data_IF_387251218783
#
_entry.id   IF_387251218783
#
_cell.length_a   1.000
_cell.length_b   1.000
_cell.length_c   1.000
_cell.angle_alpha   90.00
_cell.angle_beta   90.00
_cell.angle_gamma   90.00
#
_symmetry.space_group_name_H-M   'P 1'
#
loop_
_entity.id
_entity.type
_entity.pdbx_description
1 polymer ?
#
# COMPACT_ATOMS: atom_id res chain seq x y z
N UNK A 1 -8.83 -13.13 14.34
CA UNK A 1 -7.85 -11.88 14.21
C UNK A 1 -8.31 -10.57 14.61
N UNK A 2 -6.77 -10.09 15.56
CA UNK A 2 -7.19 -8.57 15.88
C UNK A 2 -7.05 -7.74 14.75
N UNK A 3 -7.64 -6.95 14.30
CA UNK A 3 -7.88 -5.92 13.38
C UNK A 3 -6.41 -4.98 13.73
N UNK A 4 -5.20 -4.58 12.64
CA UNK A 4 -4.11 -3.73 13.10
C UNK A 4 -4.25 -2.36 12.63
N UNK A 5 -5.91 -1.80 12.93
CA UNK A 5 -5.68 -0.36 12.80
C UNK A 5 -7.21 0.08 13.15
N UNK A 6 -7.34 1.17 13.69
CA UNK A 6 -8.57 2.02 13.81
C UNK A 6 -8.43 2.53 12.50
N UNK A 7 -9.95 1.44 11.75
CA UNK A 7 -10.24 2.20 10.70
C UNK A 7 -11.43 2.73 10.47
N UNK A 8 -12.05 3.79 10.30
CA UNK A 8 -13.34 3.95 10.13
C UNK A 8 -14.15 3.55 8.72
N UNK A 9 -15.06 2.50 8.80
CA UNK A 9 -15.74 2.44 7.46
C UNK A 9 -16.88 3.74 7.44
N UNK A 10 -17.26 3.85 5.87
CA UNK A 10 -18.39 4.67 5.82
C UNK A 10 -19.44 3.76 5.96
N UNK A 11 -20.37 5.24 6.50
CA UNK A 11 -21.70 4.29 6.24
C UNK A 11 -22.66 3.88 5.32
N UNK A 12 -23.90 3.28 5.25
CA UNK A 12 -24.53 2.87 4.34
C UNK A 12 -24.88 4.51 3.49
N UNK A 13 -25.15 4.91 4.15
CA UNK A 13 -25.61 6.60 3.23
C UNK A 13 -24.82 7.07 2.75
N UNK A 14 -23.25 6.90 3.70
CA UNK A 14 -22.14 7.43 2.88
C UNK A 14 -21.76 6.94 1.68
N UNK A 15 -21.80 5.14 1.68
CA UNK A 15 -21.57 4.24 0.61
C UNK A 15 -22.29 4.59 -0.94
N UNK A 16 -23.30 5.04 -0.11
CA UNK A 16 -24.35 5.40 -1.28
C UNK A 16 -24.52 6.84 -1.68
N UNK A 17 -24.05 7.70 -1.69
CA UNK A 17 -23.23 8.97 -1.67
C UNK A 17 -22.43 8.79 -2.59
N UNK A 18 -20.96 8.55 -2.11
CA UNK A 18 -19.82 7.70 -2.96
C UNK A 18 -20.14 7.83 -4.64
N UNK A 19 -21.20 6.62 -4.43
CA UNK A 19 -21.30 5.74 -5.37
C UNK A 19 -22.31 6.52 -6.06
N UNK A 20 -22.73 7.54 -6.13
CA UNK A 20 -24.06 8.44 -6.81
C UNK A 20 -22.89 9.55 -7.63
N UNK A 21 -21.81 9.83 -6.89
CA UNK A 21 -20.69 10.89 -7.03
C UNK A 21 -20.26 10.13 -8.30
N UNK A 22 -19.36 8.93 -8.14
CA UNK A 22 -18.52 8.06 -8.90
C UNK A 22 -19.45 8.14 -10.34
N UNK A 23 -20.78 7.87 -10.70
CA UNK A 23 -21.88 7.57 -11.45
C UNK A 23 -22.10 8.97 -12.12
N UNK A 24 -21.68 10.34 -11.45
CA UNK A 24 -21.91 11.09 -12.22
C UNK A 24 -20.76 12.22 -12.60
N UNK A 25 -19.57 11.47 -12.76
CA UNK A 25 -18.00 12.07 -12.96
C UNK A 25 -17.90 11.53 -14.42
N UNK A 26 -18.45 12.32 -15.75
CA UNK A 26 -18.12 12.05 -16.71
C UNK A 26 -16.45 12.01 -17.28
N UNK A 27 -15.77 12.26 -16.78
CA UNK A 27 -14.04 12.04 -16.97
C UNK A 27 -14.00 11.19 -16.42
N UNK A 28 -14.81 10.37 -15.60
CA UNK A 28 -14.17 8.80 -14.94
C UNK A 28 -14.89 7.97 -15.10
N UNK A 29 -15.55 7.45 -16.01
CA UNK A 29 -16.42 6.19 -16.32
C UNK A 29 -15.90 5.69 -15.21
N UNK A 30 -17.57 4.67 -14.70
CA UNK A 30 -16.64 3.04 -13.79
C UNK A 30 -16.35 2.21 -15.41
N UNK A 31 -15.13 1.41 -14.85
CA UNK A 31 -14.30 0.44 -15.92
C UNK A 31 -15.70 -0.58 -16.49
N UNK A 32 -16.08 -0.84 -17.42
CA UNK A 32 -16.69 -2.07 -17.99
C UNK A 32 -15.65 -3.37 -17.99
N UNK A 33 -16.39 -4.92 -17.73
CA UNK A 33 -16.31 -5.84 -18.13
C UNK A 33 -14.75 -6.29 -19.52
N UNK A 34 -15.34 -5.30 -20.33
CA UNK A 34 -14.68 -5.34 -21.91
C UNK A 34 -13.83 -4.51 -21.64
N UNK A 35 -13.56 -3.49 -20.73
CA UNK A 35 -11.98 -2.62 -20.86
C UNK A 35 -10.87 -3.69 -19.67
N UNK A 36 -11.61 -4.11 -18.80
CA UNK A 36 -10.73 -5.19 -17.83
C UNK A 36 -9.98 -6.48 -18.92
N UNK A 37 -10.33 -6.82 -20.09
CA UNK A 37 -10.44 -7.53 -21.15
C UNK A 37 -9.33 -6.70 -22.11
N UNK A 38 -9.24 -5.41 -22.40
CA UNK A 38 -8.28 -5.24 -23.21
C UNK A 38 -7.10 -4.72 -22.21
N UNK A 39 -7.14 -4.51 -20.94
CA UNK A 39 -6.26 -3.80 -19.98
C UNK A 39 -5.37 -5.04 -19.73
N UNK A 40 -3.83 -4.62 -20.12
CA UNK A 40 -2.98 -5.98 -20.19
C UNK A 40 -1.80 -5.34 -18.44
N UNK A 41 -1.75 -6.46 -17.89
CA UNK A 41 -0.73 -6.23 -16.55
C UNK A 41 0.85 -6.31 -17.20
N UNK A 42 0.99 -5.04 -17.49
CA UNK A 42 2.38 -4.77 -17.90
C UNK A 42 2.94 -4.09 -17.11
N UNK A 43 4.15 -4.69 -16.16
CA UNK A 43 5.56 -3.81 -15.35
C UNK A 43 5.68 -2.74 -16.29
N UNK A 44 5.86 -1.67 -16.50
CA UNK A 44 6.64 -1.11 -16.77
C UNK A 44 8.10 -1.04 -16.08
N UNK A 45 9.62 -0.44 -16.92
CA UNK A 45 10.48 -0.81 -16.92
C UNK A 45 10.51 -0.34 -15.45
N UNK A 46 11.53 -1.12 -14.77
CA UNK A 46 12.21 -0.59 -13.38
C UNK A 46 12.78 0.62 -13.15
N UNK A 47 11.77 1.59 -12.03
CA UNK A 47 12.50 2.46 -11.65
C UNK A 47 13.93 2.47 -11.09
N UNK A 48 14.60 3.27 -11.63
CA UNK A 48 16.08 3.44 -11.07
C UNK A 48 15.59 3.36 -9.39
N UNK A 49 16.58 2.63 -8.33
CA UNK A 49 16.41 2.56 -6.76
C UNK A 49 16.12 4.71 -6.20
N UNK A 50 15.50 4.83 -5.72
CA UNK A 50 15.36 6.08 -5.13
C UNK A 50 15.86 6.05 -3.89
N UNK A 51 16.51 4.59 -3.27
CA UNK A 51 17.29 4.40 -1.94
C UNK A 51 18.41 4.49 -2.35
N UNK A 52 19.34 5.10 -1.65
CA UNK A 52 21.17 4.80 -1.35
C UNK A 52 21.50 3.70 -0.30
N UNK A 53 22.25 2.92 -0.65
CA UNK A 53 22.69 1.76 0.50
C UNK A 53 23.58 2.94 1.19
N UNK A 54 23.39 3.32 2.52
CA UNK A 54 24.68 4.10 3.07
C UNK A 54 24.60 2.92 4.21
N UNK A 55 26.25 2.98 4.57
CA UNK A 55 26.14 2.44 5.81
C UNK A 55 27.03 3.18 6.61
N UNK A 56 26.92 2.71 7.95
CA UNK A 56 27.02 3.56 9.21
C UNK A 56 27.61 2.89 10.30
N UNK A 57 28.83 3.35 11.12
CA UNK A 57 29.59 2.26 12.32
C UNK A 57 28.45 2.75 13.18
N UNK A 58 28.15 1.68 13.93
CA UNK A 58 27.41 1.81 14.70
C UNK A 58 28.68 1.17 16.55
N UNK A 59 28.49 1.62 17.40
CA UNK A 59 28.86 1.22 18.68
C UNK A 59 28.68 -0.28 19.01
N UNK A 60 29.26 -1.10 19.65
CA UNK A 60 29.00 -2.48 19.67
C UNK A 60 28.09 -2.80 20.69
N UNK A 61 27.48 -2.01 21.72
CA UNK A 61 26.33 -1.85 22.12
C UNK A 61 24.95 -1.75 21.30
N UNK A 62 24.89 -0.98 20.77
CA UNK A 62 23.68 -0.84 19.51
C UNK A 62 23.86 -1.78 18.33
N UNK A 63 24.84 -2.42 18.10
CA UNK A 63 24.72 -3.25 17.17
C UNK A 63 24.63 -4.63 17.86
N UNK A 64 24.95 -4.94 19.23
CA UNK A 64 24.20 -5.92 19.92
C UNK A 64 22.74 -5.96 20.14
N UNK A 65 22.07 -4.87 20.09
CA UNK A 65 20.74 -4.38 20.87
C UNK A 65 19.93 -4.80 19.45
N UNK A 66 20.43 -4.13 17.85
CA UNK A 66 19.92 -4.16 16.69
C UNK A 66 19.54 -5.83 16.48
N UNK A 67 20.80 -6.66 16.94
CA UNK A 67 21.08 -8.24 16.73
C UNK A 67 19.63 -8.78 17.38
N UNK A 68 19.46 -8.29 18.97
CA UNK A 68 18.70 -8.98 19.66
C UNK A 68 17.33 -8.60 19.26
N UNK A 69 17.38 -7.53 19.08
CA UNK A 69 15.35 -6.96 18.79
C UNK A 69 15.19 -8.34 16.82
N UNK A 70 16.27 -8.13 16.39
CA UNK A 70 15.72 -8.58 15.37
C UNK A 70 15.75 -9.94 15.26
N UNK A 71 15.86 -10.79 16.32
CA UNK A 71 15.70 -12.29 16.47
C UNK A 71 14.07 -12.27 17.31
N UNK A 72 14.00 -11.31 17.51
CA UNK A 72 12.56 -11.15 18.18
C UNK A 72 11.00 -11.43 17.14
N UNK A 73 11.32 -10.52 15.87
CA UNK A 73 10.32 -10.90 14.91
C UNK A 73 10.55 -12.31 14.07
N UNK A 74 10.76 -13.12 14.65
CA UNK A 74 10.87 -14.19 13.18
C UNK A 74 9.86 -15.12 14.15
N UNK A 75 9.74 -15.42 14.81
CA UNK A 75 8.94 -16.12 15.61
C UNK A 75 7.08 -15.47 15.03
#
# INVERSE_FOLDING_TARGET
>A
MKRKTDLIYPTDEEEAAINRGIAQDADNPELTAGDFSRMKRTRGPQKAPLKQPVSMRLDAEIGGLLDRSMLWEMD
#
